data_IF_387792236258
#
_entry.id   IF_387792236258
#
_cell.length_a   1.000
_cell.length_b   1.000
_cell.length_c   1.000
_cell.angle_alpha   90.00
_cell.angle_beta   90.00
_cell.angle_gamma   90.00
#
_symmetry.space_group_name_H-M   'P 1'
#
loop_
_entity.id
_entity.type
_entity.pdbx_description
1 polymer ?
#
# COMPACT_ATOMS: atom_id res chain seq x y z
N UNK A 1 12.18 12.78 -18.14
CA UNK A 1 12.55 11.82 -16.94
C UNK A 1 11.23 11.11 -16.46
N UNK A 2 12.08 9.96 -16.15
CA UNK A 2 11.42 8.86 -16.08
C UNK A 2 10.84 9.14 -14.17
N UNK A 3 9.22 9.05 -13.65
CA UNK A 3 8.86 9.18 -12.16
C UNK A 3 10.09 8.07 -11.55
N UNK A 4 10.09 8.63 -9.85
CA UNK A 4 11.18 7.87 -9.24
C UNK A 4 10.63 6.21 -8.66
N UNK A 5 8.93 6.35 -9.37
CA UNK A 5 8.42 5.05 -9.06
C UNK A 5 8.78 3.56 -9.73
N UNK A 6 9.18 4.31 -11.03
CA UNK A 6 9.41 3.03 -12.07
C UNK A 6 10.47 2.64 -11.68
N UNK A 7 11.75 2.92 -10.69
CA UNK A 7 12.34 2.40 -10.30
C UNK A 7 12.54 1.95 -8.20
N UNK A 8 11.28 2.14 -8.66
CA UNK A 8 11.07 1.61 -6.88
C UNK A 8 11.74 0.75 -6.28
N UNK A 9 11.66 -0.74 -7.29
CA UNK A 9 12.33 -2.28 -6.84
C UNK A 9 13.87 -1.92 -6.77
N UNK A 10 14.81 -1.15 -7.53
CA UNK A 10 15.87 -1.09 -6.99
C UNK A 10 15.85 -0.27 -5.51
N UNK A 11 15.31 0.19 -5.14
CA UNK A 11 15.61 1.40 -3.94
C UNK A 11 14.43 0.28 -2.44
N UNK A 12 13.93 -1.00 -2.81
CA UNK A 12 13.20 -1.22 -2.08
C UNK A 12 13.53 -1.72 -0.85
N UNK A 13 14.66 -2.58 -0.71
CA UNK A 13 15.64 -2.71 0.26
C UNK A 13 16.22 -2.26 1.07
N UNK A 14 16.50 -1.07 0.67
CA UNK A 14 17.21 0.47 0.83
C UNK A 14 15.84 0.65 2.04
N UNK A 15 15.08 1.16 1.34
CA UNK A 15 13.57 2.20 1.91
C UNK A 15 13.06 0.96 3.09
N UNK A 16 13.22 -0.24 3.09
CA UNK A 16 12.81 -1.24 4.14
C UNK A 16 13.72 -1.21 5.32
N UNK A 17 15.27 -1.28 5.43
CA UNK A 17 16.22 -0.94 6.43
C UNK A 17 15.96 0.54 6.77
N UNK A 18 15.95 1.60 6.12
CA UNK A 18 15.34 2.98 6.35
C UNK A 18 14.58 2.93 7.70
N UNK A 19 13.33 2.09 7.24
CA UNK A 19 12.19 2.09 7.86
C UNK A 19 12.46 1.12 9.24
N UNK A 20 13.31 -0.03 9.19
CA UNK A 20 13.42 -0.43 10.46
C UNK A 20 14.45 0.47 11.30
N UNK A 21 15.43 1.08 11.02
CA UNK A 21 16.47 2.48 11.58
C UNK A 21 15.44 3.41 12.43
N UNK A 22 14.20 3.96 11.40
CA UNK A 22 13.67 5.27 11.98
C UNK A 22 12.82 4.61 13.17
N UNK A 23 12.17 3.43 13.25
CA UNK A 23 11.51 2.61 14.19
C UNK A 23 12.33 2.22 15.76
N UNK A 24 13.46 1.76 15.40
CA UNK A 24 14.54 1.71 16.23
C UNK A 24 14.91 3.19 16.85
N UNK A 25 15.58 3.80 16.21
CA UNK A 25 16.12 4.94 16.62
C UNK A 25 14.70 6.13 17.63
N UNK A 26 13.31 6.16 16.73
CA UNK A 26 12.10 6.46 17.89
C UNK A 26 11.72 5.67 18.91
N UNK A 27 12.21 4.03 19.30
CA UNK A 27 11.50 3.25 20.34
C UNK A 27 12.38 3.38 21.68
N UNK A 28 12.16 4.14 22.30
CA UNK A 28 12.85 4.55 23.15
C UNK A 28 12.85 3.19 24.45
N UNK A 29 11.81 2.68 24.64
CA UNK A 29 11.69 1.49 25.33
C UNK A 29 11.18 0.09 24.48
N UNK A 30 12.41 -0.77 24.17
CA UNK A 30 12.01 -1.73 23.39
C UNK A 30 11.46 -2.76 23.61
N UNK A 31 11.87 -3.32 25.26
CA UNK A 31 10.80 -3.91 26.04
C UNK A 31 9.53 -3.87 26.38
N UNK A 32 9.07 -2.47 26.50
CA UNK A 32 7.70 -2.29 26.57
C UNK A 32 7.09 -2.23 25.24
N UNK A 33 7.52 -1.85 24.09
CA UNK A 33 7.25 -2.13 22.59
C UNK A 33 6.84 -3.53 22.16
N UNK A 34 7.75 -4.38 22.78
CA UNK A 34 7.66 -5.90 22.53
C UNK A 34 6.65 -6.76 23.46
N UNK A 35 6.17 -5.90 24.61
CA UNK A 35 5.22 -6.45 25.75
C UNK A 35 4.15 -5.88 25.14
N UNK A 36 3.73 -4.80 24.48
CA UNK A 36 2.46 -4.29 23.81
C UNK A 36 2.76 -5.11 22.17
N UNK A 37 3.33 -5.42 21.37
CA UNK A 37 3.27 -6.09 20.56
C UNK A 37 2.95 -8.10 20.53
N UNK A 38 3.49 -8.59 22.01
CA UNK A 38 3.55 -10.00 22.54
C UNK A 38 1.78 -9.86 22.72
N UNK A 39 1.54 -8.97 24.12
CA UNK A 39 -0.23 -8.93 24.58
C UNK A 39 -1.21 -8.97 22.90
N UNK A 40 -1.05 -7.81 22.20
CA UNK A 40 -1.94 -7.66 21.21
C UNK A 40 -2.04 -9.23 20.44
N UNK A 41 -0.77 -9.53 19.93
CA UNK A 41 -0.60 -10.42 18.65
C UNK A 41 -1.27 -12.25 19.39
N UNK A 42 -1.13 -12.01 20.93
CA UNK A 42 -1.14 -13.60 21.55
C UNK A 42 -2.71 -13.53 22.15
N UNK A 43 -3.42 -12.25 22.14
CA UNK A 43 -4.74 -12.22 22.01
C UNK A 43 -5.19 -12.18 20.82
N UNK A 44 -4.71 -11.64 19.73
CA UNK A 44 -5.57 -11.61 18.29
C UNK A 44 -5.12 -13.36 17.45
N UNK A 45 -4.03 -13.90 17.79
CA UNK A 45 -4.08 -15.72 17.56
C UNK A 45 -4.78 -16.47 18.54
N UNK A 46 -4.69 -16.30 19.66
CA UNK A 46 -5.67 -17.01 20.94
C UNK A 46 -6.76 -18.09 20.43
N UNK A 47 -7.44 -17.66 19.62
CA UNK A 47 -8.29 -18.95 19.39
C UNK A 47 -7.97 -19.65 18.04
N UNK A 48 -6.77 -19.42 17.27
CA UNK A 48 -6.22 -19.95 16.19
C UNK A 48 -5.22 -20.98 16.27
N UNK A 49 -4.39 -20.75 17.30
CA UNK A 49 -2.89 -21.75 17.40
C UNK A 49 -2.27 -21.16 16.89
N UNK A 50 -1.42 -22.49 16.79
CA UNK A 50 -0.30 -22.41 15.66
C UNK A 50 0.92 -22.17 15.86
N UNK A 51 2.48 -21.88 15.53
CA UNK A 51 3.54 -21.48 15.54
C UNK A 51 3.27 -20.35 15.58
N UNK A 52 2.74 -19.26 15.26
CA UNK A 52 2.89 -17.92 15.24
C UNK A 52 2.74 -17.57 16.83
N UNK A 53 1.71 -17.80 17.35
CA UNK A 53 1.10 -17.97 18.37
C UNK A 53 1.82 -18.43 19.44
N UNK A 54 2.27 -19.60 19.25
CA UNK A 54 4.15 -19.88 20.23
C UNK A 54 5.16 -19.08 20.23
N UNK A 55 5.44 -18.65 19.01
CA UNK A 55 6.40 -17.72 18.93
C UNK A 55 6.48 -16.61 20.08
N UNK A 56 5.07 -15.74 19.86
CA UNK A 56 4.78 -14.84 20.28
C UNK A 56 4.56 -14.81 22.13
N UNK A 57 3.93 -16.10 22.59
CA UNK A 57 3.89 -16.30 23.78
C UNK A 57 5.93 -16.84 24.00
N UNK A 58 6.08 -17.61 23.90
CA UNK A 58 7.87 -17.84 24.19
C UNK A 58 8.68 -16.20 24.26
N UNK A 59 8.21 -15.47 23.52
CA UNK A 59 8.78 -13.81 23.80
C UNK A 59 8.55 -13.27 24.74
N UNK A 60 7.33 -13.31 24.97
CA UNK A 60 6.30 -13.34 25.91
C UNK A 60 7.22 -13.24 27.49
N UNK A 61 7.20 -14.63 27.56
CA UNK A 61 8.23 -15.18 28.92
C UNK A 61 9.59 -15.02 29.03
N UNK A 62 10.45 -14.48 28.01
CA UNK A 62 11.53 -14.16 27.77
C UNK A 62 11.64 -12.69 28.02
N UNK A 63 10.74 -12.01 27.93
CA UNK A 63 11.10 -10.75 28.33
C UNK A 63 11.34 -9.87 29.25
N UNK A 64 10.97 -10.10 30.67
CA UNK A 64 11.67 -9.91 31.78
C UNK A 64 12.60 -10.35 32.32
N UNK A 65 13.71 -10.87 31.27
CA UNK A 65 14.86 -11.99 31.53
C UNK A 65 15.89 -11.59 30.52
N UNK A 66 15.73 -11.03 29.70
CA UNK A 66 16.44 -10.27 28.66
C UNK A 66 16.79 -9.15 28.93
N UNK A 67 18.36 -9.55 28.35
CA UNK A 67 19.45 -8.04 28.20
C UNK A 67 18.72 -6.60 27.37
N UNK A 68 18.62 -5.63 27.47
CA UNK A 68 18.64 -4.22 26.89
C UNK A 68 18.80 -4.65 25.21
N UNK A 69 20.12 -5.00 25.03
CA UNK A 69 20.82 -5.49 23.87
C UNK A 69 19.92 -6.89 23.18
N UNK A 70 20.00 -7.70 23.66
CA UNK A 70 18.28 -8.73 23.38
C UNK A 70 17.13 -7.92 23.06
N UNK A 71 16.50 -7.35 23.97
CA UNK A 71 15.19 -6.63 23.28
C UNK A 71 15.39 -5.77 21.97
N UNK A 72 16.63 -5.37 22.21
CA UNK A 72 17.13 -4.39 21.01
C UNK A 72 16.98 -5.43 19.83
N UNK A 73 17.36 -6.44 19.82
CA UNK A 73 17.50 -7.40 18.21
C UNK A 73 16.13 -8.05 18.25
N UNK A 74 15.02 -8.20 19.35
CA UNK A 74 14.31 -9.14 18.94
C UNK A 74 13.25 -7.82 18.38
N UNK A 75 13.16 -6.50 18.60
CA UNK A 75 12.32 -5.14 18.08
C UNK A 75 12.71 -5.34 16.72
N UNK A 76 14.50 -5.02 16.64
CA UNK A 76 14.68 -5.07 15.21
C UNK A 76 13.83 -5.97 14.03
N UNK A 77 14.04 -7.70 14.64
CA UNK A 77 13.36 -8.63 14.13
C UNK A 77 12.19 -8.76 13.56
N UNK A 78 11.36 -8.10 14.84
CA UNK A 78 9.83 -7.96 14.44
C UNK A 78 9.73 -6.42 13.83
N UNK A 79 10.68 -5.25 13.75
CA UNK A 79 10.10 -4.43 13.19
C UNK A 79 10.31 -4.98 11.48
N UNK A 80 11.33 -5.60 11.59
CA UNK A 80 12.01 -5.92 9.74
C UNK A 80 11.15 -6.86 9.38
N UNK A 81 10.23 -7.26 10.20
CA UNK A 81 9.28 -8.48 9.35
C UNK A 81 7.83 -7.93 8.99
N UNK A 82 7.40 -6.78 10.20
CA UNK A 82 6.22 -5.99 9.20
C UNK A 82 6.81 -4.95 8.14
N UNK A 83 8.02 -4.55 8.33
CA UNK A 83 8.31 -3.87 7.30
C UNK A 83 9.05 -4.22 6.13
N UNK A 84 8.82 -5.67 6.15
CA UNK A 84 8.89 -6.29 4.81
C UNK A 84 7.58 -7.04 4.10
N UNK A 85 6.50 -7.05 5.17
CA UNK A 85 5.14 -7.45 5.06
C UNK A 85 4.44 -6.23 4.57
N UNK A 86 4.87 -5.19 5.19
CA UNK A 86 3.95 -4.00 4.59
C UNK A 86 4.66 -3.75 3.12
N UNK A 87 5.93 -3.73 2.71
CA UNK A 87 6.61 -2.95 2.09
C UNK A 87 6.01 -3.60 0.48
N UNK A 88 5.33 -2.19 -0.66
CA UNK A 88 4.53 -2.47 -1.59
C UNK A 88 6.08 -2.93 -2.58
N UNK A 89 5.62 -3.23 -3.93
CA UNK A 89 6.40 -3.48 -5.46
C UNK A 89 6.18 -2.61 -6.40
N UNK A 90 6.63 -2.24 -7.21
CA UNK A 90 6.19 -1.64 -8.60
C UNK A 90 6.64 -2.40 -9.46
N UNK A 91 5.94 -3.47 -10.58
CA UNK A 91 6.33 -3.52 -11.67
C UNK A 91 6.27 -2.75 -13.30
N UNK A 92 7.04 -1.56 -13.77
CA UNK A 92 6.86 -1.38 -14.64
C UNK A 92 6.01 -2.01 -15.88
N UNK A 93 6.47 -2.98 -15.97
CA UNK A 93 5.79 -4.25 -16.77
C UNK A 93 4.30 -4.17 -16.89
N UNK A 94 3.77 -4.78 -15.33
CA UNK A 94 2.70 -4.89 -15.13
C UNK A 94 1.63 -3.44 -15.24
N UNK A 95 2.62 -2.67 -14.75
CA UNK A 95 1.89 -1.16 -14.97
C UNK A 95 1.47 -0.71 -16.38
N UNK A 96 2.24 -1.13 -17.53
CA UNK A 96 2.10 -0.72 -18.42
C UNK A 96 0.46 -1.42 -19.21
N UNK A 97 0.84 -3.12 -19.33
CA UNK A 97 -0.03 -3.93 -19.16
C UNK A 97 -1.34 -3.57 -18.82
N UNK A 98 -1.25 -3.32 -16.91
CA UNK A 98 -2.46 -2.70 -16.45
C UNK A 98 -3.20 -1.47 -17.04
N UNK A 99 -2.02 -0.18 -17.12
CA UNK A 99 -2.92 0.79 -18.33
C UNK A 99 -3.75 0.61 -19.41
N UNK A 100 -3.46 -0.26 -20.50
CA UNK A 100 -3.94 -0.79 -21.37
C UNK A 100 -5.45 -1.61 -21.52
N UNK A 101 -4.95 -2.42 -20.27
CA UNK A 101 -6.37 -3.22 -19.91
C UNK A 101 -7.39 -2.33 -18.94
N UNK A 102 -6.83 -1.53 -17.92
CA UNK A 102 -8.34 -1.02 -17.38
C UNK A 102 -9.17 -0.22 -18.44
N UNK A 103 -9.21 0.47 -19.10
CA UNK A 103 -9.65 1.66 -19.93
C UNK A 103 -10.94 0.48 -20.54
N UNK A 104 -10.19 -0.89 -21.18
CA UNK A 104 -11.54 -1.96 -21.67
C UNK A 104 -12.09 -2.49 -20.85
N UNK A 105 -11.51 -3.10 -19.21
CA UNK A 105 -12.48 -3.21 -18.08
C UNK A 105 -13.51 -2.66 -17.60
N UNK A 106 -13.37 -0.65 -17.42
CA UNK A 106 -13.70 0.27 -16.95
C UNK A 106 -15.13 -0.02 -17.68
N UNK A 107 -14.75 0.18 -19.09
CA UNK A 107 -15.81 -0.09 -20.47
C UNK A 107 -16.77 -0.55 -20.27
N UNK A 108 -16.54 -2.00 -19.93
CA UNK A 108 -17.15 -3.47 -19.80
C UNK A 108 -18.24 -3.13 -18.64
N UNK A 109 -17.46 -2.77 -17.51
CA UNK A 109 -18.02 -2.29 -16.06
C UNK A 109 -19.16 -1.30 -16.53
N UNK A 110 -19.19 -0.46 -16.81
CA UNK A 110 -20.08 0.87 -17.39
C UNK A 110 -21.00 0.65 -17.90
N UNK A 111 -20.49 -0.46 -19.03
CA UNK A 111 -21.25 -0.89 -20.09
C UNK A 111 -21.73 -2.01 -20.41
N UNK A 112 -21.97 -2.91 -19.81
CA UNK A 112 -22.69 -4.38 -20.18
C UNK A 112 -23.14 -4.43 -21.89
N UNK A 113 -23.99 -3.46 -22.01
CA UNK A 113 -24.78 -3.48 -23.40
C UNK A 113 -23.63 -3.89 -24.59
N UNK A 114 -22.76 -2.81 -24.26
CA UNK A 114 -21.87 -2.17 -25.06
C UNK A 114 -20.88 -3.76 -25.66
N UNK A 115 -20.73 -4.80 -24.55
CA UNK A 115 -19.76 -6.05 -25.04
C UNK A 115 -20.44 -7.02 -25.84
N UNK A 116 -22.18 -6.77 -25.83
CA UNK A 116 -22.80 -7.45 -26.30
C UNK A 116 -22.78 -6.95 -28.35
N UNK A 117 -22.74 -5.67 -28.09
CA UNK A 117 -22.91 -5.30 -29.78
C UNK A 117 -21.84 -5.32 -30.47
N UNK A 118 -20.29 -5.54 -29.82
CA UNK A 118 -19.13 -5.16 -30.63
C UNK A 118 -18.65 -6.34 -30.80
N UNK A 119 -19.08 -6.94 -31.98
CA UNK A 119 -17.83 -8.36 -32.21
C UNK A 119 -16.52 -8.27 -32.28
N UNK A 120 -15.98 -8.92 -32.11
CA UNK A 120 -14.16 -9.26 -32.24
C UNK A 120 -13.99 -8.01 -32.93
N UNK A 121 -13.32 -7.12 -32.75
CA UNK A 121 -12.18 -6.01 -33.43
C UNK A 121 -12.32 -4.60 -33.54
N UNK A 122 -13.63 -4.52 -32.63
CA UNK A 122 -13.52 -2.93 -31.92
C UNK A 122 -14.12 -2.65 -30.38
N UNK A 123 -13.20 -2.83 -29.55
CA UNK A 123 -13.03 -2.39 -28.25
C UNK A 123 -13.28 -0.46 -28.74
N UNK A 124 -14.60 -0.26 -28.75
CA UNK A 124 -14.21 1.07 -28.61
C UNK A 124 -14.11 2.37 -27.23
N UNK A 125 -13.02 2.13 -27.56
CA UNK A 125 -12.22 2.88 -25.98
C UNK A 125 -12.18 4.24 -25.95
N UNK A 126 -13.48 4.96 -27.06
CA UNK A 126 -13.89 6.27 -26.80
C UNK A 126 -15.13 6.03 -26.48
N UNK A 127 -15.52 5.34 -26.45
CA UNK A 127 -16.58 4.73 -25.56
C UNK A 127 -16.73 5.35 -23.67
N UNK A 128 -15.39 5.40 -23.30
CA UNK A 128 -15.32 6.14 -21.92
C UNK A 128 -14.97 7.40 -22.15
N UNK A 129 -14.47 8.10 -22.91
CA UNK A 129 -13.95 9.30 -22.82
C UNK A 129 -15.01 10.22 -22.19
N UNK A 130 -16.11 10.17 -22.92
CA UNK A 130 -17.46 10.57 -22.25
C UNK A 130 -18.29 10.02 -20.88
N UNK A 131 -17.42 9.26 -20.55
CA UNK A 131 -18.02 8.32 -19.01
C UNK A 131 -17.18 8.84 -18.28
N UNK A 132 -16.31 8.69 -18.57
CA UNK A 132 -15.00 9.16 -16.97
C UNK A 132 -14.56 10.09 -17.47
N UNK A 133 -14.98 11.66 -16.91
CA UNK A 133 -14.49 13.24 -17.49
C UNK A 133 -13.13 13.15 -16.48
N UNK A 134 -12.16 13.92 -16.61
CA UNK A 134 -10.98 14.32 -16.12
C UNK A 134 -10.78 15.57 -16.20
N UNK A 135 -11.25 16.32 -15.27
CA UNK A 135 -11.44 17.65 -15.42
C UNK A 135 -10.63 18.20 -13.63
N UNK A 136 -10.41 19.53 -13.74
CA UNK A 136 -9.28 20.17 -12.97
C UNK A 136 -8.15 21.13 -13.46
N UNK A 137 -7.36 21.72 -12.57
CA UNK A 137 -6.44 22.29 -12.87
C UNK A 137 -5.29 21.50 -13.31
N UNK A 138 -5.20 20.65 -14.26
CA UNK A 138 -4.25 19.24 -14.62
C UNK A 138 -2.58 19.80 -14.99
N UNK A 139 -2.53 21.13 -15.46
CA UNK A 139 -1.30 22.02 -15.88
C UNK A 139 -0.58 22.00 -14.16
N UNK A 140 -0.91 22.20 -13.64
CA UNK A 140 -0.71 22.66 -12.46
C UNK A 140 -0.34 21.85 -11.85
N UNK A 141 -1.16 20.40 -11.90
CA UNK A 141 -0.79 19.42 -11.20
C UNK A 141 0.02 18.68 -11.71
N UNK A 142 0.36 18.90 -13.43
CA UNK A 142 2.01 18.06 -13.46
C UNK A 142 2.75 19.33 -13.23
N UNK A 143 2.74 20.31 -13.03
CA UNK A 143 4.06 21.27 -12.99
C UNK A 143 4.09 21.24 -11.36
N UNK A 144 3.34 20.41 -10.57
CA UNK A 144 3.81 20.71 -9.05
C UNK A 144 4.52 19.11 -8.82
N UNK A 145 3.78 18.21 -9.61
CA UNK A 145 4.48 16.84 -9.74
C UNK A 145 5.87 16.80 -10.06
N UNK A 146 6.14 17.97 -10.91
CA UNK A 146 7.71 18.18 -10.84
C UNK A 146 9.30 18.75 -10.09
N UNK A 147 8.16 19.53 -8.87
CA UNK A 147 8.47 20.18 -7.95
C UNK A 147 8.60 19.38 -6.46
N UNK A 148 7.92 18.15 -6.78
CA UNK A 148 7.46 17.42 -5.02
C UNK A 148 6.32 16.88 -5.18
N UNK A 149 6.85 15.68 -4.06
CA UNK A 149 5.45 14.49 -3.77
C UNK A 149 4.40 15.07 -3.53
N UNK A 150 3.38 14.46 -4.49
CA UNK A 150 1.79 14.72 -4.38
C UNK A 150 1.48 13.97 -3.23
N UNK A 151 0.64 14.25 -2.24
CA UNK A 151 -0.22 13.49 -1.81
C UNK A 151 -1.79 13.68 -2.34
N UNK A 152 -2.57 12.51 -3.06
CA UNK A 152 -3.82 12.71 -3.28
C UNK A 152 -4.50 11.73 -2.46
N UNK A 153 -5.80 13.10 -1.69
CA UNK A 153 -6.79 13.15 -0.93
C UNK A 153 -8.21 13.17 -1.03
N UNK A 154 -9.07 12.19 -2.15
CA UNK A 154 -9.85 11.65 -2.75
C UNK A 154 -11.20 11.18 -1.65
N UNK A 155 -12.28 11.66 -1.91
CA UNK A 155 -12.93 10.91 -0.67
C UNK A 155 -13.22 9.36 -1.27
N UNK A 156 -13.51 8.52 -0.04
CA UNK A 156 -13.47 6.77 -0.55
C UNK A 156 -15.40 6.42 -0.65
N UNK A 157 -15.39 5.76 -1.47
CA UNK A 157 -17.02 5.33 -2.08
C UNK A 157 -16.92 4.33 -2.28
N UNK A 158 -15.85 3.79 -3.29
CA UNK A 158 -15.92 2.53 -3.76
C UNK A 158 -14.72 1.62 -3.89
N UNK A 159 -14.75 0.28 -3.65
CA UNK A 159 -13.43 -0.67 -4.36
C UNK A 159 -12.90 -0.53 -5.20
N UNK A 160 -13.51 0.56 -6.31
CA UNK A 160 -13.19 0.53 -7.69
C UNK A 160 -12.41 1.99 -7.62
N UNK A 161 -12.15 2.87 -6.48
CA UNK A 161 -12.15 4.14 -6.45
C UNK A 161 -10.32 4.14 -6.58
N UNK A 162 -9.63 3.22 -6.28
CA UNK A 162 -8.05 3.31 -6.57
C UNK A 162 -7.88 2.58 -8.14
N UNK A 163 -8.64 2.19 -8.54
CA UNK A 163 -8.72 1.52 -10.27
C UNK A 163 -8.99 2.89 -10.78
N UNK A 164 -10.09 3.34 -10.69
CA UNK A 164 -10.41 4.43 -11.27
C UNK A 164 -9.18 6.03 -10.85
N UNK A 165 -9.11 5.83 -10.08
CA UNK A 165 -7.92 7.08 -10.00
C UNK A 165 -6.72 6.69 -10.41
N UNK A 166 -6.11 5.75 -10.57
CA UNK A 166 -5.40 5.15 -11.44
C UNK A 166 -5.35 5.16 -12.71
N UNK A 167 -6.72 5.24 -13.29
CA UNK A 167 -6.48 5.58 -14.49
C UNK A 167 -6.91 7.20 -14.79
N UNK A 168 -7.44 7.74 -14.17
CA UNK A 168 -7.53 9.36 -13.95
C UNK A 168 -5.97 10.07 -14.08
N UNK A 169 -4.95 9.60 -13.05
CA UNK A 169 -3.55 9.92 -12.84
C UNK A 169 -3.02 9.56 -14.66
N UNK A 170 -3.51 8.46 -15.08
CA UNK A 170 -2.58 8.21 -16.31
C UNK A 170 -3.04 9.07 -17.73
N UNK A 171 -4.53 9.31 -17.40
CA UNK A 171 -5.66 10.36 -18.96
C UNK A 171 -4.60 11.64 -18.37
N UNK A 172 -4.71 12.39 -16.92
CA UNK A 172 -3.98 13.14 -16.21
C UNK A 172 -2.47 13.59 -16.95
N UNK A 173 -1.83 12.72 -16.94
CA UNK A 173 -0.43 12.56 -17.62
C UNK A 173 0.65 12.62 -16.37
N UNK A 174 0.10 12.22 -14.95
CA UNK A 174 0.32 12.39 -13.73
C UNK A 174 1.39 10.83 -13.27
N UNK A 175 1.89 11.04 -12.41
CA UNK A 175 2.91 9.77 -12.72
C UNK A 175 1.81 8.59 -11.33
N UNK A 176 2.09 7.87 -11.63
CA UNK A 176 1.11 6.70 -10.34
C UNK A 176 1.21 7.07 -8.98
N UNK A 177 0.70 6.50 -8.25
CA UNK A 177 0.64 7.05 -7.29
C UNK A 177 0.75 5.19 -6.47
N UNK A 178 1.87 5.62 -4.92
CA UNK A 178 1.49 4.29 -3.78
C UNK A 178 0.46 4.68 -3.07
N UNK A 179 -0.26 3.41 -2.69
CA UNK A 179 -1.39 3.85 -1.79
C UNK A 179 -1.43 2.38 -0.65
N UNK A 180 -1.90 2.53 0.30
CA UNK A 180 -2.07 1.48 1.48
C UNK A 180 -3.34 0.67 0.80
N UNK A 181 -3.29 -1.03 1.21
CA UNK A 181 -4.72 -1.39 0.82
C UNK A 181 -4.70 -2.14 2.03
N UNK A 182 -6.06 -2.94 2.70
CA UNK A 182 -6.23 -3.76 2.97
C UNK A 182 -5.88 -5.42 2.83
N UNK A 183 -4.91 -5.91 3.84
CA UNK A 183 -4.87 -6.94 3.49
C UNK A 183 -5.83 -7.99 3.14
N UNK A 184 -6.96 -8.04 3.03
CA UNK A 184 -7.70 -8.59 2.82
C UNK A 184 -8.00 -8.74 1.58
N UNK A 185 -8.07 -7.44 0.92
CA UNK A 185 -7.68 -7.46 -0.71
C UNK A 185 -6.51 -8.37 -1.59
N UNK A 186 -5.45 -8.96 -0.72
CA UNK A 186 -4.80 -9.93 -1.34
C UNK A 186 -4.72 -11.26 -1.05
N UNK A 187 -5.94 -11.74 -0.31
CA UNK A 187 -6.25 -12.87 -0.27
C UNK A 187 -7.33 -13.73 -2.09
N UNK A 188 -7.38 -12.75 -2.94
CA UNK A 188 -7.97 -12.75 -4.36
C UNK A 188 -5.96 -13.12 -4.68
N UNK A 189 -5.49 -14.25 -5.53
CA UNK A 189 -4.56 -14.18 -6.27
C UNK A 189 -4.32 -13.24 -7.24
N UNK A 190 -4.96 -13.07 -8.32
CA UNK A 190 -5.35 -12.14 -9.20
C UNK A 190 -5.09 -10.69 -8.91
N UNK A 191 -5.68 -10.46 -8.23
CA UNK A 191 -6.00 -8.88 -7.51
C UNK A 191 -4.71 -8.72 -6.94
N UNK A 192 -4.24 -9.95 -5.86
CA UNK A 192 -3.12 -9.24 -4.66
C UNK A 192 -1.73 -9.09 -5.85
N UNK A 193 -1.58 -10.21 -7.02
CA UNK A 193 -0.91 -9.70 -7.95
C UNK A 193 -0.47 -8.23 -8.52
N UNK A 194 -1.92 -8.31 -9.08
CA UNK A 194 -1.65 -6.45 -9.62
C UNK A 194 -1.64 -5.65 -8.81
N UNK A 195 -1.94 -5.41 -7.52
CA UNK A 195 -2.19 -4.57 -6.82
C UNK A 195 -0.34 -4.72 -6.05
N UNK A 196 -0.08 -5.63 -5.79
CA UNK A 196 1.37 -5.48 -5.24
C UNK A 196 2.05 -5.37 -6.18
N UNK A 197 2.31 -5.38 -7.52
CA UNK A 197 3.05 -4.71 -8.57
C UNK A 197 2.53 -3.33 -9.16
N UNK A 198 1.68 -2.84 -8.64
CA UNK A 198 1.09 -1.62 -8.89
C UNK A 198 1.46 -0.48 -7.72
N UNK A 199 2.10 -0.99 -6.83
CA UNK A 199 2.93 0.09 -5.86
C UNK A 199 1.81 0.27 -4.29
N UNK A 200 0.55 -1.27 -4.69
CA UNK A 200 -0.59 -1.01 -3.23
C UNK A 200 0.93 -1.95 -2.39
N UNK A 201 0.92 -1.37 -0.81
CA UNK A 201 1.67 -1.72 0.38
C UNK A 201 0.79 -2.13 1.28
N UNK A 202 0.60 -3.13 2.13
CA UNK A 202 0.11 -3.99 3.30
C UNK A 202 -0.25 -3.23 4.04
N UNK A 203 -2.02 -2.82 4.76
CA UNK A 203 -1.94 -2.28 5.99
C UNK A 203 -3.12 -3.54 6.58
N UNK A 204 -2.79 -4.21 7.18
CA UNK A 204 -3.46 -5.47 8.07
C UNK A 204 -3.85 -4.37 9.48
N UNK A 205 -4.96 -4.19 9.22
CA UNK A 205 -6.14 -3.25 10.31
C UNK A 205 -6.20 -4.07 11.89
N UNK A 206 -5.83 -5.95 11.61
CA UNK A 206 -5.85 -6.51 12.57
C UNK A 206 -4.79 -6.71 13.63
N UNK A 207 -3.69 -6.07 13.01
CA UNK A 207 -2.57 -6.00 14.04
C UNK A 207 -2.79 -4.17 14.33
N UNK A 208 -2.71 -3.92 15.57
CA UNK A 208 -3.13 -3.09 16.82
C UNK A 208 -1.96 -2.51 17.92
N UNK A 209 -1.33 -2.95 17.78
CA UNK A 209 -0.15 -2.68 18.99
C UNK A 209 0.86 -1.64 18.36
N UNK A 210 1.43 -0.80 18.90
CA UNK A 210 2.10 0.62 18.51
C UNK A 210 2.98 0.52 17.51
N UNK A 211 4.31 -0.67 17.64
CA UNK A 211 5.40 -1.03 16.68
C UNK A 211 4.80 -0.76 15.29
N UNK A 212 3.45 -1.73 15.01
CA UNK A 212 3.23 -1.82 13.62
C UNK A 212 2.96 -0.58 13.03
N UNK A 213 1.88 -0.06 13.89
CA UNK A 213 1.60 1.14 13.51
C UNK A 213 2.85 2.47 12.81
N UNK A 214 3.43 2.32 13.55
CA UNK A 214 4.92 3.39 13.89
C UNK A 214 5.95 2.51 12.53
N UNK A 215 6.01 0.90 12.33
CA UNK A 215 6.61 0.83 11.31
C UNK A 215 5.57 1.06 9.91
N UNK A 216 4.17 1.42 9.70
CA UNK A 216 3.22 2.28 8.67
C UNK A 216 3.71 3.69 8.67
N UNK A 217 3.41 4.10 9.48
CA UNK A 217 4.01 5.81 9.69
C UNK A 217 5.45 5.55 8.94
N UNK A 218 6.52 5.28 9.05
CA UNK A 218 7.82 5.40 8.76
C UNK A 218 7.80 4.83 7.45
N UNK A 219 7.48 3.42 7.00
CA UNK A 219 6.77 3.61 5.69
C UNK A 219 6.74 4.27 4.66
N UNK A 220 5.19 5.11 5.38
CA UNK A 220 4.65 5.96 4.30
C UNK A 220 5.42 7.53 4.03
N UNK A 221 5.89 7.98 5.22
CA UNK A 221 7.32 9.08 5.08
C UNK A 221 8.09 8.83 3.95
N UNK A 222 9.42 7.47 4.80
CA UNK A 222 10.16 6.72 3.71
C UNK A 222 9.50 6.88 1.84
N UNK A 223 8.55 6.31 1.37
CA UNK A 223 7.99 6.50 0.72
C UNK A 223 7.65 8.29 0.00
N UNK A 224 7.01 8.89 0.81
CA UNK A 224 7.26 10.51 0.26
C UNK A 224 8.30 10.92 0.55
N UNK A 225 9.83 11.10 1.03
CA UNK A 225 10.78 11.18 1.00
C UNK A 225 11.39 11.19 -0.75
N UNK A 226 11.14 9.92 -0.49
CA UNK A 226 11.87 8.98 -1.73
C UNK A 226 11.01 10.00 -3.36
N UNK A 227 10.11 10.91 -2.99
CA UNK A 227 9.56 11.01 -4.06
C UNK A 227 8.56 10.30 -4.94
N UNK A 228 7.91 9.20 -3.98
CA UNK A 228 6.87 8.44 -4.65
C UNK A 228 5.85 9.26 -4.09
N UNK A 229 4.87 9.61 -5.38
CA UNK A 229 3.41 10.22 -4.84
C UNK A 229 2.74 9.03 -4.16
N UNK A 230 1.50 9.66 -3.65
CA UNK A 230 1.17 8.96 -2.56
C UNK A 230 -0.59 9.00 -2.84
N UNK A 231 -1.66 7.96 -2.79
CA UNK A 231 -2.74 7.88 -2.40
C UNK A 231 -3.58 7.71 -1.16
N UNK A 232 -4.15 9.03 -0.18
CA UNK A 232 -4.76 8.37 0.92
C UNK A 232 -5.83 8.88 0.74
N UNK A 233 -6.61 7.48 1.42
CA UNK A 233 -8.72 7.76 1.87
C UNK A 233 -8.24 8.42 3.25
N UNK A 234 -8.38 9.32 3.52
CA UNK A 234 -8.69 9.87 5.38
C UNK A 234 -9.38 9.33 6.19
N UNK A 235 -11.33 9.08 5.40
CA UNK A 235 -11.69 7.92 6.04
C UNK A 235 -11.32 6.67 6.64
N UNK A 236 -10.66 6.17 6.04
CA UNK A 236 -10.29 4.73 6.29
C UNK A 236 -10.99 3.47 5.83
N UNK A 237 -12.27 3.74 5.71
CA UNK A 237 -13.24 3.09 5.46
C UNK A 237 -14.32 3.91 4.25
N UNK A 238 -14.91 2.78 3.32
CA UNK A 238 -16.13 3.62 2.64
C UNK A 238 -16.79 4.74 3.39
N UNK A 239 -17.04 5.86 3.09
CA UNK A 239 -18.53 6.80 3.53
C UNK A 239 -19.28 6.47 3.11
N UNK A 240 -20.28 5.93 3.83
CA UNK A 240 -21.93 5.59 3.98
C UNK A 240 -22.22 6.91 4.23
N UNK A 241 -23.08 7.38 2.77
CA UNK A 241 -23.63 8.59 2.63
C UNK A 241 -25.64 8.12 3.04
#
# INVERSE_FOLDING_TARGET
TSSPIFRFNNSRDAMVGDVVSRVLAATADPTFALNDACYNEIRRLGDHGGAELDRWQRLAGRLGRISPSEARMELEEVASHHARDVAGNFDPRVYKFASKAIAPLLGALLSPRSLVRNLPGSLDLTALDGRILVDGPLATLRKLATLGTLVHVPTHLSNMDSVVFGFALERAGLPPATYGAGKNLFTNPVLSYFMHNLGAYRVDRRLRHVLYKDVLKAYSCVLLENGYHSLFFPGGTRSRS
#
